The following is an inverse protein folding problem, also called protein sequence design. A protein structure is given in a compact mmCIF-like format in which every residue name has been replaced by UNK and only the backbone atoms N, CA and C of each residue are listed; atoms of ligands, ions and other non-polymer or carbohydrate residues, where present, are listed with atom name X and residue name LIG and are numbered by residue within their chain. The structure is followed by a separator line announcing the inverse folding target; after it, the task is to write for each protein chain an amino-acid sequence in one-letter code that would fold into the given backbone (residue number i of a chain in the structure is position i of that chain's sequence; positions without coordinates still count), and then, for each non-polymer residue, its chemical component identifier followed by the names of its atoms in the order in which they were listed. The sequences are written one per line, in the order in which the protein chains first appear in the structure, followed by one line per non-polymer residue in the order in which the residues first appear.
data_IF_131767692618
#
_entry.id   IF_131767692618
#
_cell.length_a   1.000
_cell.length_b   1.000
_cell.length_c   1.000
_cell.angle_alpha   90.00
_cell.angle_beta   90.00
_cell.angle_gamma   90.00
#
_symmetry.space_group_name_H-M   'P 1'
#
loop_
_entity.id
_entity.type
_entity.pdbx_description
1 polymer ?
#
# COMPACT_ATOMS: atom_id res chain seq x y z
N UNK A 1 -68.60 2.84 10.69
CA UNK A 1 -67.98 3.36 11.72
C UNK A 1 -66.71 4.31 11.27
N UNK A 2 -66.38 5.13 10.70
CA UNK A 2 -64.99 5.68 9.79
C UNK A 2 -63.98 6.17 11.37
N UNK A 3 -63.59 5.35 11.80
CA UNK A 3 -61.83 5.66 12.85
C UNK A 3 -60.96 6.63 12.14
N UNK A 4 -61.75 8.10 12.50
CA UNK A 4 -60.50 9.26 12.67
C UNK A 4 -58.95 8.85 13.20
N UNK A 5 -58.11 8.41 12.01
CA UNK A 5 -56.51 8.46 12.19
C UNK A 5 -56.29 9.61 12.62
N UNK A 6 -55.55 10.16 13.55
CA UNK A 6 -55.08 11.18 14.17
C UNK A 6 -53.53 10.97 13.90
N UNK A 7 -53.01 11.83 13.27
CA UNK A 7 -51.20 11.68 12.79
C UNK A 7 -50.71 12.85 13.40
N UNK A 8 -49.79 13.09 14.69
CA UNK A 8 -48.70 13.62 15.14
C UNK A 8 -47.62 14.20 14.34
N UNK A 9 -47.18 15.36 13.98
CA UNK A 9 -45.75 14.93 13.24
C UNK A 9 -45.15 16.43 14.16
N UNK A 10 -43.73 16.04 14.73
CA UNK A 10 -42.80 17.07 15.53
C UNK A 10 -42.02 17.48 14.00
N UNK A 11 -41.92 18.44 14.17
CA UNK A 11 -41.23 19.62 13.47
C UNK A 11 -39.72 20.47 13.72
N UNK A 12 -39.03 20.07 14.06
CA UNK A 12 -37.67 20.39 14.82
C UNK A 12 -37.18 21.90 13.67
N UNK A 13 -37.15 23.14 14.02
CA UNK A 13 -36.54 23.64 13.26
C UNK A 13 -34.93 24.64 13.37
N UNK A 14 -34.20 25.06 12.69
CA UNK A 14 -33.03 25.93 12.63
C UNK A 14 -33.36 26.95 12.01
N UNK A 15 -32.68 27.68 12.45
CA UNK A 15 -32.64 29.84 11.86
C UNK A 15 -30.82 29.82 10.93
N UNK A 16 -31.04 29.84 9.68
CA UNK A 16 -30.55 30.09 8.82
C UNK A 16 -30.58 31.48 8.47
N UNK A 17 -29.70 32.24 8.43
CA UNK A 17 -29.20 33.41 7.62
C UNK A 17 -28.18 33.62 6.03
N UNK A 18 -29.31 34.23 5.22
CA UNK A 18 -28.53 34.24 4.35
C UNK A 18 -27.15 35.72 4.35
N UNK A 19 -25.97 35.48 4.25
CA UNK A 19 -25.29 36.87 3.94
C UNK A 19 -25.07 37.50 3.00
N UNK A 20 -26.02 37.46 2.09
CA UNK A 20 -26.00 38.28 1.00
C UNK A 20 -27.01 39.11 1.17
N UNK A 21 -28.92 38.71 1.60
CA UNK A 21 -29.37 39.95 1.67
C UNK A 21 -29.85 40.15 2.98
N UNK A 22 -29.03 39.65 4.09
CA UNK A 22 -29.58 39.60 5.50
C UNK A 22 -30.62 38.62 6.00
N UNK A 23 -31.27 38.07 5.45
CA UNK A 23 -33.18 37.12 5.48
C UNK A 23 -32.74 36.49 6.32
N UNK A 24 -33.62 36.08 7.76
CA UNK A 24 -33.49 34.96 8.61
C UNK A 24 -35.00 34.29 8.18
N UNK A 25 -34.32 32.78 8.19
CA UNK A 25 -35.11 32.15 7.71
C UNK A 25 -35.53 30.72 8.82
N UNK A 26 -36.38 30.25 9.28
CA UNK A 26 -36.74 29.05 9.56
C UNK A 26 -36.74 27.73 9.09
N UNK A 27 -35.92 26.80 8.67
CA UNK A 27 -35.55 25.60 7.91
C UNK A 27 -35.99 24.87 9.23
N UNK A 28 -36.33 23.34 8.18
CA UNK A 28 -36.45 22.16 9.27
C UNK A 28 -34.74 21.80 9.54
N UNK A 29 -34.47 20.86 10.45
CA UNK A 29 -33.18 20.80 11.07
C UNK A 29 -32.82 19.61 10.24
N UNK A 30 -33.63 18.80 9.84
CA UNK A 30 -33.80 17.66 8.52
C UNK A 30 -32.69 18.27 7.40
N UNK A 31 -33.27 18.92 7.19
CA UNK A 31 -33.00 19.42 5.62
C UNK A 31 -31.62 20.71 5.88
N UNK A 32 -31.43 21.09 6.82
CA UNK A 32 -30.40 21.75 7.30
C UNK A 32 -29.14 20.89 6.59
N UNK A 33 -29.27 19.52 7.79
CA UNK A 33 -28.38 18.76 8.27
C UNK A 33 -27.91 17.57 6.61
N UNK A 34 -29.23 17.70 6.53
CA UNK A 34 -29.00 17.13 4.64
C UNK A 34 -27.80 17.55 3.73
N UNK A 35 -28.47 19.03 3.58
CA UNK A 35 -27.28 19.79 2.79
C UNK A 35 -25.96 19.88 3.53
N UNK A 36 -25.57 20.01 5.10
CA UNK A 36 -24.22 19.91 5.94
C UNK A 36 -23.40 18.58 5.49
N UNK A 37 -24.36 17.35 5.37
CA UNK A 37 -23.85 16.24 5.30
C UNK A 37 -23.00 16.19 4.01
N UNK A 38 -24.51 16.36 2.34
CA UNK A 38 -24.13 16.05 1.45
C UNK A 38 -23.20 17.31 0.63
N UNK A 39 -22.60 18.51 1.60
CA UNK A 39 -21.73 19.42 1.19
C UNK A 39 -22.41 20.32 0.29
N UNK A 40 -24.20 20.35 0.39
CA UNK A 40 -24.62 21.29 -1.34
C UNK A 40 -25.23 22.85 -0.75
N UNK A 41 -25.43 23.32 -1.50
CA UNK A 41 -25.97 24.47 -0.81
C UNK A 41 -27.12 25.00 -0.55
N UNK A 42 -27.61 25.98 0.35
CA UNK A 42 -29.34 26.37 0.46
C UNK A 42 -29.34 28.08 -0.39
N UNK A 43 -30.42 27.42 -0.91
CA UNK A 43 -30.86 28.93 -2.00
C UNK A 43 -31.75 29.70 -0.75
N UNK A 44 -31.74 30.79 -0.79
CA UNK A 44 -32.10 31.52 -0.59
C UNK A 44 -33.41 32.18 -1.45
N UNK A 45 -34.33 32.09 -0.80
CA UNK A 45 -35.79 32.28 -1.85
C UNK A 45 -35.92 33.75 -2.06
N UNK A 46 -35.08 35.08 -1.14
CA UNK A 46 -35.41 36.04 -1.63
C UNK A 46 -34.72 36.43 -2.79
N UNK A 47 -33.29 36.21 -2.55
CA UNK A 47 -31.83 36.94 -3.19
C UNK A 47 -31.63 36.08 -4.40
N UNK A 48 -32.10 34.62 -4.15
CA UNK A 48 -31.68 33.38 -5.29
C UNK A 48 -30.60 32.96 -4.93
N UNK A 49 -29.34 33.65 -4.09
CA UNK A 49 -28.32 33.15 -3.75
C UNK A 49 -27.96 32.00 -3.24
N UNK A 50 -27.21 30.78 -3.45
CA UNK A 50 -26.53 30.03 -2.83
C UNK A 50 -26.06 29.92 -1.94
N UNK A 51 -25.96 29.51 -0.37
CA UNK A 51 -25.00 29.59 0.81
C UNK A 51 -25.19 28.44 1.53
N UNK A 52 -24.31 27.80 0.93
CA UNK A 52 -24.04 26.59 1.44
C UNK A 52 -22.73 25.89 2.05
N UNK A 53 -22.73 24.97 3.12
CA UNK A 53 -21.33 23.99 3.45
C UNK A 53 -20.23 23.45 2.83
N UNK A 54 -20.13 24.40 1.47
CA UNK A 54 -19.30 24.13 0.59
C UNK A 54 -17.81 23.53 1.41
N UNK A 55 -17.07 22.50 1.36
CA UNK A 55 -15.83 21.92 1.45
C UNK A 55 -16.09 21.63 2.90
N UNK A 56 -16.89 21.89 3.88
CA UNK A 56 -16.94 21.72 5.14
C UNK A 56 -17.45 20.75 5.63
N UNK A 57 -18.60 20.21 4.62
CA UNK A 57 -19.39 18.76 4.95
C UNK A 57 -18.87 17.53 5.45
N UNK A 58 -19.40 16.85 5.68
CA UNK A 58 -18.71 15.37 6.73
C UNK A 58 -17.87 14.75 5.53
N UNK A 59 -19.45 14.28 3.74
CA UNK A 59 -18.53 13.81 3.30
C UNK A 59 -17.17 14.25 2.93
N UNK A 60 -17.55 15.66 2.61
CA UNK A 60 -15.82 16.03 2.32
C UNK A 60 -14.28 15.65 3.33
N UNK A 61 -14.74 16.00 4.09
CA UNK A 61 -13.91 15.20 5.45
C UNK A 61 -13.30 13.98 5.31
N UNK A 62 -14.21 12.90 5.35
CA UNK A 62 -14.32 11.28 4.80
C UNK A 62 -13.68 11.29 3.73
N UNK A 63 -14.12 12.12 2.47
CA UNK A 63 -13.16 11.38 1.12
C UNK A 63 -12.13 11.98 1.56
N UNK A 64 -11.57 13.08 2.01
CA UNK A 64 -10.18 13.53 2.19
C UNK A 64 -9.39 12.34 3.01
N UNK A 65 -10.06 12.06 4.31
CA UNK A 65 -9.27 11.25 4.95
C UNK A 65 -9.15 9.52 4.48
N UNK A 66 -9.99 9.00 3.33
CA UNK A 66 -10.08 8.11 1.98
C UNK A 66 -9.47 8.42 1.46
N UNK A 67 -9.28 9.38 0.71
CA UNK A 67 -7.87 9.62 -0.48
C UNK A 67 -5.86 9.70 0.29
N UNK A 68 -6.31 10.16 1.60
CA UNK A 68 -5.17 10.28 2.45
C UNK A 68 -4.59 8.47 3.14
N UNK A 69 -5.49 7.82 3.33
CA UNK A 69 -5.13 6.33 3.29
C UNK A 69 -5.09 5.44 2.75
N UNK A 70 -5.80 5.67 1.45
CA UNK A 70 -5.63 5.05 -0.14
C UNK A 70 -3.83 5.56 -0.43
N UNK A 71 -3.71 6.34 -0.21
CA UNK A 71 -2.10 7.28 -0.82
C UNK A 71 -1.52 6.40 0.48
N UNK A 72 -1.34 6.14 1.69
CA UNK A 72 -0.79 5.61 2.72
C UNK A 72 -0.56 4.18 2.53
N UNK A 73 -1.85 3.71 1.71
CA UNK A 73 -1.82 1.71 1.83
C UNK A 73 -0.43 1.73 0.69
N UNK A 74 -1.02 2.68 -0.63
CA UNK A 74 -0.16 2.51 -1.64
C UNK A 74 1.37 2.72 -1.16
N UNK A 75 1.60 3.52 -0.90
CA UNK A 75 3.11 3.96 -0.08
C UNK A 75 3.73 2.48 0.28
N UNK A 76 2.64 2.20 1.52
CA UNK A 76 2.90 1.15 2.29
C UNK A 76 3.24 -0.16 1.31
N UNK A 77 2.54 -0.74 0.32
CA UNK A 77 2.72 -1.70 -0.73
C UNK A 77 3.45 -1.75 -1.69
N UNK A 78 3.74 -0.42 -1.74
CA UNK A 78 5.34 -0.21 -2.73
C UNK A 78 6.84 -0.40 -1.57
N UNK A 79 6.65 0.03 -0.59
CA UNK A 79 8.00 -0.04 0.27
C UNK A 79 8.30 -1.68 0.69
N UNK A 80 6.91 -2.64 1.47
CA UNK A 80 6.91 -4.08 0.87
C UNK A 80 7.26 -4.75 -0.19
N UNK A 81 7.10 -4.34 -1.18
CA UNK A 81 7.07 -4.92 -2.97
C UNK A 81 8.38 -4.80 -2.72
N UNK A 82 9.52 -3.53 -2.87
CA UNK A 82 10.89 -2.84 -3.06
C UNK A 82 11.56 -4.26 -1.71
N UNK A 83 11.28 -3.83 -0.45
CA UNK A 83 11.92 -4.82 0.26
C UNK A 83 12.01 -6.18 -0.18
N UNK A 84 10.53 -6.85 -0.50
CA UNK A 84 10.74 -8.30 -1.40
C UNK A 84 12.22 -8.09 -2.00
N UNK A 85 11.82 -7.17 -3.05
CA UNK A 85 12.54 -7.45 -4.28
C UNK A 85 13.97 -7.74 -3.72
N UNK A 86 14.51 -6.51 -2.99
CA UNK A 86 15.66 -6.31 -2.33
C UNK A 86 16.16 -7.76 -2.01
N UNK A 87 15.43 -8.27 -0.95
CA UNK A 87 16.02 -9.64 -0.06
C UNK A 87 15.93 -10.99 -1.48
N UNK A 88 15.50 -10.94 -2.37
CA UNK A 88 14.96 -11.67 -3.35
C UNK A 88 16.35 -11.33 -4.37
N UNK A 89 16.78 -10.68 -4.89
CA UNK A 89 17.81 -10.23 -5.07
C UNK A 89 18.94 -10.47 -4.70
N UNK A 90 18.84 -10.06 -3.41
CA UNK A 90 20.15 -10.34 -2.12
C UNK A 90 20.62 -12.26 -2.13
N UNK A 91 19.55 -12.77 -1.99
CA UNK A 91 19.31 -14.46 -1.96
C UNK A 91 20.11 -14.82 -3.08
N UNK A 92 19.22 -14.39 -4.39
CA UNK A 92 20.18 -14.73 -5.76
C UNK A 92 21.32 -14.48 -6.32
N UNK A 93 21.64 -13.64 -5.47
CA UNK A 93 23.33 -13.45 -5.71
C UNK A 93 24.38 -14.14 -4.63
N UNK A 94 23.88 -14.36 -3.20
CA UNK A 94 24.38 -15.10 -2.66
C UNK A 94 24.50 -16.72 -3.14
N UNK A 95 23.18 -17.55 -4.04
CA UNK A 95 23.30 -18.88 -4.30
C UNK A 95 24.19 -18.63 -6.00
N UNK A 96 23.90 -17.52 -6.49
CA UNK A 96 24.79 -17.60 -7.88
C UNK A 96 26.19 -17.98 -7.46
N UNK A 97 26.70 -16.98 -6.31
CA UNK A 97 28.37 -16.55 -5.45
C UNK A 97 28.72 -18.06 -4.90
N UNK A 98 27.43 -18.82 -4.37
CA UNK A 98 27.69 -20.38 -3.55
C UNK A 98 28.01 -21.15 -5.11
N UNK A 99 27.56 -20.93 -6.01
CA UNK A 99 27.19 -22.41 -6.96
C UNK A 99 28.62 -21.90 -7.89
N UNK A 100 28.73 -20.84 -7.74
CA UNK A 100 30.33 -20.42 -8.71
C UNK A 100 31.61 -21.13 -8.22
N UNK A 101 31.56 -20.53 -6.58
CA UNK A 101 32.68 -21.05 -5.35
C UNK A 101 32.55 -22.65 -5.84
N UNK A 102 31.49 -23.43 -5.77
CA UNK A 102 31.09 -24.73 -5.82
C UNK A 102 32.13 -24.94 -6.98
N UNK A 103 31.19 -24.43 -8.42
CA UNK A 103 32.23 -25.09 -9.19
C UNK A 103 33.44 -24.94 -9.48
N UNK A 104 34.06 -23.96 -8.97
CA UNK A 104 35.42 -23.61 -9.20
C UNK A 104 36.24 -24.52 -7.99
N UNK A 105 35.80 -24.70 -7.12
CA UNK A 105 36.05 -26.00 -6.01
C UNK A 105 36.27 -27.12 -6.80
N UNK A 106 34.90 -28.13 -7.47
CA UNK A 106 34.90 -28.76 -7.74
C UNK A 106 35.85 -28.97 -9.20
N UNK A 107 36.27 -28.11 -9.63
CA UNK A 107 37.19 -27.87 -11.09
C UNK A 107 38.89 -28.28 -10.53
N UNK A 108 39.29 -27.18 -9.62
CA UNK A 108 40.56 -27.44 -8.91
C UNK A 108 40.60 -29.19 -8.27
N UNK A 109 39.28 -29.37 -7.45
CA UNK A 109 39.42 -31.02 -7.11
C UNK A 109 40.09 -31.80 -8.29
N UNK A 110 39.31 -31.65 -9.35
CA UNK A 110 39.11 -32.70 -10.63
C UNK A 110 41.16 -32.01 -11.28
N UNK A 111 41.51 -31.80 -10.87
CA UNK A 111 42.74 -30.84 -11.37
C UNK A 111 42.38 -30.34 -13.20
N UNK A 112 40.76 -29.28 -13.36
CA UNK A 112 41.01 -28.48 -14.20
C UNK A 112 41.57 -26.89 -13.96
N UNK A 113 41.64 -26.30 -14.88
CA UNK A 113 41.68 -24.92 -14.70
C UNK A 113 40.34 -23.81 -15.21
N UNK A 114 40.13 -23.55 -13.90
CA UNK A 114 38.76 -22.61 -14.28
C UNK A 114 39.02 -21.63 -15.41
N UNK A 115 40.03 -21.37 -15.83
CA UNK A 115 40.38 -20.42 -16.63
C UNK A 115 40.13 -20.93 -18.00
N UNK A 116 40.45 -22.33 -18.37
CA UNK A 116 41.17 -22.39 -19.82
C UNK A 116 40.23 -23.48 -20.11
N UNK A 117 39.85 -24.60 -18.82
CA UNK A 117 39.47 -25.84 -18.68
C UNK A 117 40.24 -27.16 -19.10
N UNK A 118 41.62 -26.86 -19.10
CA UNK A 118 42.52 -27.53 -19.44
C UNK A 118 43.20 -28.40 -18.17
N UNK A 119 43.12 -29.96 -18.34
CA UNK A 119 43.03 -30.60 -17.64
C UNK A 119 45.00 -31.15 -16.93
N UNK A 120 45.37 -31.37 -15.78
CA UNK A 120 46.43 -31.34 -15.05
C UNK A 120 46.66 -32.41 -14.35
N UNK A 121 47.29 -34.10 -14.73
CA UNK A 121 47.34 -34.88 -13.99
C UNK A 121 48.02 -34.99 -12.86
N UNK A 122 49.07 -33.93 -12.94
CA UNK A 122 49.90 -33.77 -11.38
C UNK A 122 49.00 -33.40 -10.75
N UNK A 123 48.56 -32.50 -11.12
CA UNK A 123 47.42 -31.81 -9.85
C UNK A 123 46.18 -32.73 -9.46
N UNK A 124 45.76 -33.45 -10.39
CA UNK A 124 44.49 -34.82 -10.01
C UNK A 124 44.97 -35.50 -9.19
N UNK A 125 45.97 -35.87 -9.45
CA UNK A 125 46.92 -36.86 -8.46
C UNK A 125 47.27 -36.56 -7.58
N UNK A 126 47.81 -35.34 -7.18
CA UNK A 126 48.20 -34.55 -6.18
C UNK A 126 46.74 -34.33 -5.01
N UNK A 127 45.56 -33.89 -5.36
CA UNK A 127 44.22 -33.48 -4.80
C UNK A 127 43.65 -35.21 -4.48
N UNK A 128 43.84 -36.09 -5.14
CA UNK A 128 43.45 -37.28 -5.09
C UNK A 128 43.77 -37.92 -3.90
N UNK A 129 44.87 -37.83 -3.71
CA UNK A 129 46.46 -38.60 -2.79
C UNK A 129 46.41 -37.82 -1.48
N UNK A 130 46.53 -36.68 -1.62
CA UNK A 130 46.42 -35.39 -0.30
C UNK A 130 45.63 -34.78 0.39
N UNK A 131 44.53 -34.34 -0.68
CA UNK A 131 43.26 -33.56 -0.21
C UNK A 131 42.33 -34.53 -0.26
N UNK A 132 42.11 -35.99 -0.42
CA UNK A 132 40.57 -36.41 -1.01
C UNK A 132 39.26 -35.90 -0.52
N UNK A 133 39.35 -35.05 0.87
CA UNK A 133 37.78 -34.25 1.05
C UNK A 133 37.62 -32.94 0.24
N UNK A 134 38.76 -32.34 -0.02
CA UNK A 134 38.89 -30.95 -0.59
C UNK A 134 37.80 -30.59 -1.37
N UNK A 135 36.77 -31.26 -2.42
CA UNK A 135 35.47 -31.65 -3.07
C UNK A 135 34.36 -31.53 -2.20
N UNK A 136 34.55 -32.60 -0.80
CA UNK A 136 33.28 -32.96 -0.59
C UNK A 136 32.82 -31.99 0.40
N UNK A 137 33.57 -30.90 1.12
CA UNK A 137 33.65 -29.61 1.90
C UNK A 137 32.68 -28.57 0.96
N UNK A 138 32.15 -28.82 -0.17
CA UNK A 138 31.75 -28.10 -1.16
C UNK A 138 29.87 -28.21 -0.82
N UNK A 139 29.28 -29.16 -0.06
CA UNK A 139 27.91 -29.08 0.10
C UNK A 139 27.74 -29.02 1.52
N UNK A 140 28.77 -28.68 2.63
CA UNK A 140 28.02 -29.04 4.10
C UNK A 140 27.71 -27.32 4.72
N UNK A 141 27.72 -26.54 3.84
CA UNK A 141 27.92 -24.86 4.57
C UNK A 141 26.41 -24.39 3.82
N UNK A 142 25.28 -25.68 4.76
CA UNK A 142 24.12 -25.59 3.96
C UNK A 142 23.30 -25.69 5.19
N UNK A 143 23.41 -24.60 6.54
CA UNK A 143 23.09 -24.17 7.22
C UNK A 143 22.26 -22.92 7.80
#
# INVERSE_FOLDING_TARGET
MAQNLAINIDLDFATISCGECGGVYAILEKYRLSHYRAGTCWNCPYCEVGWGYDGQGENAKLKRQLEEKEHDLQNQKKRTQWAKQETLHAENRRRGEKAAKTRIKNRIANGVCPCCKRSFKDLHRHMQNKHPNYGADADGDMQ
#
